data_IF_366783197559
#
_entry.id   IF_366783197559
#
_cell.length_a   1.000
_cell.length_b   1.000
_cell.length_c   1.000
_cell.angle_alpha   90.00
_cell.angle_beta   90.00
_cell.angle_gamma   90.00
#
_symmetry.space_group_name_H-M   'P 1'
#
loop_
_entity.id
_entity.type
_entity.pdbx_description
1 polymer ?
#
# COMPACT_ATOMS: atom_id res chain seq x y z
N UNK A 1 10.43 16.95 -22.68
CA UNK A 1 11.48 16.13 -22.72
C UNK A 1 10.52 14.87 -21.63
N UNK A 2 11.57 14.05 -22.01
CA UNK A 2 11.54 13.17 -21.00
C UNK A 2 12.09 13.22 -19.90
N UNK A 3 13.36 13.47 -20.12
CA UNK A 3 14.18 13.64 -19.46
C UNK A 3 13.54 15.13 -18.16
N UNK A 4 13.34 15.90 -18.77
CA UNK A 4 12.14 17.03 -17.36
C UNK A 4 11.80 16.79 -17.16
N UNK A 5 10.61 15.87 -17.67
CA UNK A 5 9.10 15.06 -16.75
C UNK A 5 9.86 14.30 -15.54
N UNK A 6 11.25 13.64 -15.94
CA UNK A 6 11.51 12.66 -14.35
C UNK A 6 11.99 13.82 -13.29
N UNK A 7 12.88 15.21 -14.34
CA UNK A 7 13.51 16.12 -13.48
C UNK A 7 12.64 16.87 -12.32
N UNK A 8 11.23 17.27 -13.15
CA UNK A 8 10.12 17.74 -12.58
C UNK A 8 9.74 16.54 -11.45
N UNK A 9 9.68 15.42 -11.48
CA UNK A 9 8.86 14.24 -10.83
C UNK A 9 10.56 13.56 -9.68
N UNK A 10 11.50 14.50 -9.81
CA UNK A 10 12.34 13.84 -9.04
C UNK A 10 12.10 14.24 -7.93
N UNK A 11 11.30 14.94 -7.43
CA UNK A 11 11.35 15.90 -6.30
C UNK A 11 10.60 15.22 -5.38
N UNK A 12 9.24 14.27 -6.17
CA UNK A 12 8.53 13.02 -5.05
C UNK A 12 9.18 11.73 -5.62
N UNK A 13 10.12 11.45 -6.22
CA UNK A 13 11.29 10.47 -6.22
C UNK A 13 12.29 10.90 -5.22
N UNK A 14 12.54 11.68 -4.69
CA UNK A 14 13.45 12.00 -4.06
C UNK A 14 12.96 11.90 -2.53
N UNK A 15 11.87 12.72 -2.28
CA UNK A 15 11.39 12.31 -0.84
C UNK A 15 10.37 10.51 -0.90
N UNK A 16 10.32 10.04 -1.62
CA UNK A 16 10.13 8.62 -1.55
C UNK A 16 11.15 7.32 -1.39
N UNK A 17 12.40 7.83 -1.59
CA UNK A 17 13.29 7.28 -1.55
C UNK A 17 14.04 7.36 -0.19
N UNK A 18 13.64 8.27 0.41
CA UNK A 18 14.31 8.88 1.57
C UNK A 18 15.91 9.20 1.64
N UNK A 19 16.64 7.83 2.58
CA UNK A 19 18.07 8.12 2.55
C UNK A 19 18.56 7.61 1.11
N UNK A 20 17.82 6.98 0.24
CA UNK A 20 18.48 6.45 -0.69
C UNK A 20 18.55 7.40 -2.26
N UNK A 21 18.43 8.72 -2.10
CA UNK A 21 18.28 9.82 -2.60
C UNK A 21 18.31 9.43 -4.61
N UNK A 22 17.76 8.99 -5.02
CA UNK A 22 17.32 8.39 -6.63
C UNK A 22 18.01 9.45 -7.56
N UNK A 23 19.08 9.77 -8.25
CA UNK A 23 19.39 10.40 -9.03
C UNK A 23 18.55 9.93 -10.50
N UNK A 24 17.45 10.29 -10.66
CA UNK A 24 16.95 9.90 -12.26
C UNK A 24 17.91 10.15 -13.38
N UNK A 25 18.42 11.42 -12.75
CA UNK A 25 19.15 12.22 -14.27
C UNK A 25 20.77 11.82 -14.37
N UNK A 26 21.09 11.33 -13.40
CA UNK A 26 22.17 10.58 -13.22
C UNK A 26 22.11 8.67 -14.02
N UNK A 27 20.49 8.37 -13.65
CA UNK A 27 20.80 6.89 -13.90
C UNK A 27 20.59 7.39 -15.52
N UNK A 28 19.77 8.28 -16.19
CA UNK A 28 19.30 8.51 -17.43
C UNK A 28 20.58 9.05 -18.05
N UNK A 29 21.43 9.29 -17.86
CA UNK A 29 22.54 9.46 -18.19
C UNK A 29 23.38 8.73 -18.14
N UNK A 30 23.34 7.59 -17.71
CA UNK A 30 24.33 6.33 -17.75
C UNK A 30 23.41 5.21 -18.68
N UNK A 31 22.18 5.37 -18.78
CA UNK A 31 21.21 4.65 -19.63
C UNK A 31 20.93 5.33 -20.86
N UNK A 32 21.48 6.73 -21.20
CA UNK A 32 21.69 7.51 -22.04
C UNK A 32 21.36 6.46 -23.44
N UNK A 33 22.05 5.97 -23.89
CA UNK A 33 22.01 5.36 -25.53
C UNK A 33 21.17 4.16 -25.33
N UNK A 34 20.29 3.94 -24.26
CA UNK A 34 19.78 3.21 -24.04
C UNK A 34 18.16 3.51 -23.99
N UNK A 35 17.17 3.68 -24.59
CA UNK A 35 15.87 4.25 -24.77
C UNK A 35 15.11 2.82 -24.50
N UNK A 36 15.51 1.97 -24.67
CA UNK A 36 14.46 0.87 -24.14
C UNK A 36 14.34 0.30 -22.62
N UNK A 37 15.45 0.73 -22.52
CA UNK A 37 15.74 0.66 -20.59
C UNK A 37 14.81 1.59 -19.77
N UNK A 38 15.12 2.70 -20.15
CA UNK A 38 14.22 4.64 -19.89
C UNK A 38 13.26 4.07 -19.77
N UNK A 39 12.46 3.72 -21.26
CA UNK A 39 11.14 3.30 -21.36
C UNK A 39 10.04 2.54 -20.44
N UNK A 40 10.78 1.14 -20.25
CA UNK A 40 10.67 0.47 -19.26
C UNK A 40 10.50 0.86 -17.67
N UNK A 41 11.42 1.21 -17.30
CA UNK A 41 11.36 2.35 -16.16
C UNK A 41 10.25 3.46 -15.97
N UNK A 42 9.74 4.09 -16.75
CA UNK A 42 8.68 4.98 -16.81
C UNK A 42 7.55 4.15 -16.43
N UNK A 43 7.33 3.08 -17.48
CA UNK A 43 6.61 2.07 -17.68
C UNK A 43 6.18 1.58 -16.41
N UNK A 44 6.91 0.74 -15.98
CA UNK A 44 6.85 0.46 -14.67
C UNK A 44 6.28 1.22 -13.45
N UNK A 45 6.98 2.55 -13.14
CA UNK A 45 6.84 3.91 -12.60
C UNK A 45 5.00 3.79 -12.62
N UNK A 46 4.71 4.24 -13.85
CA UNK A 46 2.85 4.68 -14.44
C UNK A 46 2.50 3.49 -14.20
N UNK A 47 2.72 1.84 -14.00
CA UNK A 47 1.69 0.97 -13.57
C UNK A 47 1.50 0.70 -12.53
N UNK A 48 2.50 1.26 -11.29
CA UNK A 48 2.41 0.88 -10.04
C UNK A 48 1.50 2.00 -9.99
N UNK A 49 1.89 3.59 -10.15
CA UNK A 49 0.93 4.28 -9.82
C UNK A 49 -0.53 4.26 -9.72
N UNK A 50 -0.89 3.88 -11.28
CA UNK A 50 -2.19 3.49 -11.43
C UNK A 50 -2.80 2.17 -10.47
N UNK A 51 -2.19 1.56 -10.27
CA UNK A 51 -2.27 0.47 -9.14
C UNK A 51 -2.70 0.91 -7.75
N UNK A 52 -1.81 2.04 -7.31
CA UNK A 52 -1.90 2.56 -6.20
C UNK A 52 -3.54 3.37 -6.22
N UNK A 53 -3.73 4.03 -7.32
CA UNK A 53 -4.72 4.95 -7.10
C UNK A 53 -6.05 3.79 -7.55
N UNK A 54 -5.85 2.69 -8.00
CA UNK A 54 -7.14 1.92 -8.30
C UNK A 54 -7.60 1.11 -6.52
N UNK A 55 -6.26 1.01 -5.87
CA UNK A 55 -6.34 0.94 -4.36
C UNK A 55 -7.06 1.76 -3.77
N UNK A 56 -6.58 3.00 -3.84
CA UNK A 56 -7.24 4.50 -2.91
C UNK A 56 -8.75 4.52 -3.26
N UNK A 57 -8.83 4.31 -4.73
CA UNK A 57 -10.54 4.78 -5.35
C UNK A 57 -11.40 3.76 -4.75
N UNK A 58 -10.78 2.92 -3.69
CA UNK A 58 -11.89 1.39 -3.15
C UNK A 58 -11.77 2.38 -1.38
N UNK A 59 -11.13 2.72 -1.21
CA UNK A 59 -11.22 3.30 0.14
C UNK A 59 -12.58 3.44 0.85
N UNK A 60 -12.72 3.22 2.14
CA UNK A 60 -14.29 3.35 2.78
C UNK A 60 -13.89 3.78 3.96
N UNK A 61 -14.27 4.99 4.74
CA UNK A 61 -13.76 4.88 6.52
C UNK A 61 -14.98 3.96 6.81
N UNK A 62 -14.07 3.20 8.13
CA UNK A 62 -15.08 2.79 9.06
C UNK A 62 -14.25 2.78 10.65
N UNK A 63 -14.83 3.60 11.28
CA UNK A 63 -14.35 3.79 12.81
C UNK A 63 -13.09 4.48 12.74
N UNK A 64 -12.96 5.88 11.99
CA UNK A 64 -11.41 6.12 12.08
C UNK A 64 -10.63 5.81 11.15
N UNK A 65 -10.65 3.97 10.76
CA UNK A 65 -9.83 3.39 9.76
C UNK A 65 -10.14 3.52 8.26
N UNK A 66 -9.29 3.87 7.89
CA UNK A 66 -9.72 3.44 5.89
C UNK A 66 -9.47 1.97 5.68
N UNK A 67 -10.25 1.86 5.16
CA UNK A 67 -10.35 -0.08 4.62
C UNK A 67 -10.47 0.12 3.19
N UNK A 68 -9.47 -0.37 2.17
CA UNK A 68 -9.65 -0.53 1.05
C UNK A 68 -9.36 -1.89 0.57
N UNK A 69 -10.63 -2.09 -0.46
CA UNK A 69 -10.19 -3.81 -0.72
C UNK A 69 -10.60 -3.99 -1.80
N UNK A 70 -9.50 -4.43 -2.98
CA UNK A 70 -9.52 -4.70 -4.29
C UNK A 70 -9.78 -6.08 -4.24
N UNK A 71 -10.40 -6.44 -5.43
CA UNK A 71 -10.97 -7.47 -6.05
C UNK A 71 -10.11 -8.89 -6.09
N UNK A 72 -8.59 -7.85 -7.15
CA UNK A 72 -7.90 -8.79 -7.65
C UNK A 72 -6.06 -8.67 -6.66
N UNK A 73 -5.62 -9.52 -7.20
CA UNK A 73 -4.08 -9.46 -6.34
C UNK A 73 -3.30 -8.81 -6.80
N UNK A 74 -2.71 -7.93 -5.51
CA UNK A 74 -2.08 -6.75 -5.75
C UNK A 74 -0.69 -7.21 -5.56
N UNK A 75 0.23 -6.31 -5.88
CA UNK A 75 1.62 -6.49 -5.47
C UNK A 75 1.36 -5.70 -4.08
N UNK A 76 2.40 -6.50 -3.41
CA UNK A 76 2.64 -5.97 -1.83
C UNK A 76 3.06 -4.88 -1.44
N UNK A 77 4.16 -4.27 -2.57
CA UNK A 77 4.36 -2.60 -2.22
C UNK A 77 3.81 -2.21 -2.48
N UNK A 78 2.92 -2.03 -3.91
CA UNK A 78 1.96 -1.43 -4.06
C UNK A 78 0.70 -0.60 -2.96
N UNK A 79 0.43 -1.97 -2.18
CA UNK A 79 -0.62 -2.15 -1.51
C UNK A 79 -0.25 -1.60 0.02
N UNK A 80 0.95 -1.51 0.31
CA UNK A 80 1.50 -0.74 1.68
C UNK A 80 1.81 0.77 1.37
N UNK A 81 2.29 0.79 0.33
CA UNK A 81 2.21 2.17 -0.16
C UNK A 81 0.61 3.06 -0.24
N UNK A 82 -0.05 2.36 -0.95
CA UNK A 82 -1.42 3.09 -0.76
C UNK A 82 -1.95 2.78 0.90
N UNK A 83 -1.48 1.80 1.73
CA UNK A 83 -1.87 1.56 2.74
C UNK A 83 -1.84 3.19 3.67
N UNK A 84 -0.11 3.26 3.50
CA UNK A 84 0.74 4.49 3.50
C UNK A 84 -0.04 5.91 3.81
N UNK A 85 -0.56 5.78 2.37
CA UNK A 85 -0.83 7.35 1.95
C UNK A 85 -2.32 7.41 2.28
N UNK A 86 -3.10 6.22 2.53
CA UNK A 86 -4.50 6.53 3.51
C UNK A 86 -4.09 7.14 4.52
N UNK A 87 -3.45 7.26 5.36
CA UNK A 87 -2.97 7.77 6.54
C UNK A 87 -2.40 9.27 6.33
N UNK A 88 -2.52 10.15 5.23
CA UNK A 88 -2.74 11.42 5.16
C UNK A 88 -3.94 11.91 4.71
N UNK A 89 -5.45 11.11 4.78
CA UNK A 89 -6.23 11.59 4.66
C UNK A 89 -6.71 11.85 6.08
N UNK A 90 -7.20 13.29 6.31
CA UNK A 90 -7.80 13.93 7.55
C UNK A 90 -8.87 13.00 7.80
N UNK A 91 -8.65 12.45 9.26
CA UNK A 91 -9.60 11.85 10.42
C UNK A 91 -9.59 10.39 10.14
N UNK A 92 -8.25 9.82 9.34
CA UNK A 92 -7.90 8.46 9.25
C UNK A 92 -6.66 8.11 10.53
N UNK A 93 -7.02 7.48 11.53
CA UNK A 93 -6.06 6.97 12.16
C UNK A 93 -5.21 5.48 11.97
N UNK A 94 -6.08 5.05 11.37
CA UNK A 94 -5.28 3.34 10.95
C UNK A 94 -5.73 3.52 9.35
N UNK A 95 -5.20 2.45 8.29
CA UNK A 95 -5.23 2.06 7.16
C UNK A 95 -5.00 0.84 7.01
N UNK A 96 -6.26 0.03 5.97
CA UNK A 96 -5.89 -1.40 5.46
C UNK A 96 -6.20 -1.74 4.36
N UNK A 97 -5.11 -2.44 3.79
CA UNK A 97 -5.53 -2.56 2.56
C UNK A 97 -5.74 -4.41 2.08
N UNK A 98 -6.55 -4.82 2.12
CA UNK A 98 -6.95 -6.06 2.19
C UNK A 98 -7.43 -6.65 0.31
N UNK A 99 -6.59 -8.24 -0.04
CA UNK A 99 -7.10 -8.41 -1.55
C UNK A 99 -6.72 -9.51 -1.02
N UNK A 100 -7.14 -10.28 -2.32
CA UNK A 100 -6.62 -11.84 -3.05
C UNK A 100 -5.48 -12.10 -3.01
N UNK A 101 -4.95 -13.10 -2.55
CA UNK A 101 -3.51 -13.80 -3.04
C UNK A 101 -3.68 -14.71 -4.64
N UNK A 102 -2.66 -14.67 -5.33
CA UNK A 102 -2.53 -15.48 -6.49
C UNK A 102 -2.82 -17.34 -6.25
N UNK A 103 -2.45 -17.37 -4.95
CA UNK A 103 -2.98 -18.47 -4.18
C UNK A 103 -4.01 -19.31 -4.07
N UNK A 104 -4.83 -18.15 -3.87
CA UNK A 104 -6.01 -18.58 -3.48
C UNK A 104 -6.51 -18.24 -1.94
N UNK A 105 -5.56 -17.40 -1.24
CA UNK A 105 -5.50 -16.44 0.13
C UNK A 105 -5.62 -15.28 0.03
N UNK A 106 -5.89 -14.71 1.04
CA UNK A 106 -6.13 -13.22 1.29
C UNK A 106 -4.94 -12.68 1.98
N UNK A 107 -4.48 -11.57 1.74
CA UNK A 107 -3.58 -10.62 2.13
C UNK A 107 -3.90 -9.30 2.72
N UNK A 108 -3.31 -8.97 4.25
CA UNK A 108 -4.13 -7.34 4.60
C UNK A 108 -2.56 -7.08 5.34
N UNK A 109 -2.82 -5.77 4.41
CA UNK A 109 -1.72 -4.80 4.43
C UNK A 109 -2.13 -3.74 5.70
N UNK A 110 -1.69 -3.59 6.89
CA UNK A 110 -2.00 -2.34 7.93
C UNK A 110 -0.98 -1.44 8.12
N UNK A 111 -1.87 -0.12 8.52
CA UNK A 111 -0.85 1.01 9.32
C UNK A 111 -1.60 1.86 10.16
N UNK A 112 -0.60 2.96 11.11
CA UNK A 112 -1.28 3.54 11.77
C UNK A 112 -0.25 4.33 12.19
N UNK A 113 -0.87 5.48 12.79
CA UNK A 113 -0.08 7.07 13.20
C UNK A 113 -0.14 7.47 14.03
N UNK A 114 -1.16 6.87 15.46
CA UNK A 114 -1.12 7.54 16.26
C UNK A 114 -1.78 6.23 17.15
N UNK A 115 -2.61 6.39 17.90
CA UNK A 115 -3.09 5.42 18.93
C UNK A 115 -3.61 4.04 18.86
N UNK A 116 -3.93 3.80 17.55
CA UNK A 116 -4.49 2.86 16.91
C UNK A 116 -3.05 1.82 16.97
N UNK A 117 -3.23 0.48 17.35
CA UNK A 117 -1.81 -0.75 17.68
C UNK A 117 -2.47 -1.97 16.74
N UNK A 118 -2.15 -1.66 15.69
CA UNK A 118 -2.22 -2.28 14.25
C UNK A 118 -1.91 -3.63 14.50
N UNK A 119 -1.18 -4.05 15.11
CA UNK A 119 -0.51 -5.42 15.53
C UNK A 119 -1.75 -6.24 16.39
N UNK A 120 -2.33 -5.50 17.11
CA UNK A 120 -3.08 -6.34 17.55
C UNK A 120 -4.59 -6.88 17.07
N UNK A 121 -5.06 -5.98 16.27
CA UNK A 121 -5.80 -6.14 15.21
C UNK A 121 -5.30 -7.28 14.08
N UNK A 122 -4.15 -7.46 13.48
CA UNK A 122 -3.10 -8.11 13.05
C UNK A 122 -3.60 -9.55 13.59
N UNK A 123 -3.30 -9.54 15.30
CA UNK A 123 -3.09 -10.71 15.59
C UNK A 123 -4.34 -11.66 15.84
N UNK A 124 -5.48 -10.45 15.77
CA UNK A 124 -6.78 -11.30 15.60
C UNK A 124 -7.00 -12.22 14.22
N UNK A 125 -6.52 -11.75 13.40
CA UNK A 125 -6.31 -12.80 11.94
C UNK A 125 -5.30 -13.41 11.78
N UNK A 126 -4.79 -13.58 12.77
CA UNK A 126 -3.65 -14.80 12.45
C UNK A 126 -2.40 -14.13 11.86
N UNK A 127 -2.30 -12.46 12.03
CA UNK A 127 -0.92 -12.10 11.66
C UNK A 127 -0.07 -11.71 12.38
N UNK A 128 0.97 -10.41 12.17
CA UNK A 128 1.49 -9.60 13.32
C UNK A 128 2.41 -8.70 12.86
N UNK A 129 3.13 -7.97 13.50
CA UNK A 129 4.09 -6.87 13.01
C UNK A 129 4.61 -6.21 13.98
N UNK A 130 4.20 -4.69 14.01
CA UNK A 130 4.54 -3.71 15.30
C UNK A 130 3.26 -3.36 14.96
N UNK A 131 3.28 -1.94 16.38
CA UNK A 131 1.88 -0.88 16.60
C UNK A 131 1.66 -0.38 15.30
N UNK A 132 2.41 0.21 14.65
CA UNK A 132 2.72 1.20 13.55
C UNK A 132 2.46 0.59 11.98
N UNK A 133 2.60 -0.74 11.77
CA UNK A 133 2.49 -1.32 10.56
C UNK A 133 2.40 -3.25 10.87
N UNK A 134 2.12 -4.11 10.96
CA UNK A 134 1.72 -5.41 10.63
C UNK A 134 0.64 -5.35 9.09
N UNK A 135 0.51 -6.75 9.27
CA UNK A 135 0.11 -7.39 8.29
C UNK A 135 -0.53 -8.93 8.94
N UNK A 136 -1.80 -9.46 7.78
CA UNK A 136 -1.90 -11.17 8.31
C UNK A 136 -2.05 -11.66 6.72
N UNK A 137 -1.78 -12.89 6.82
CA UNK A 137 -2.14 -13.86 5.71
C UNK A 137 -3.07 -14.52 6.31
N UNK A 138 -4.46 -14.57 5.45
CA UNK A 138 -5.86 -15.98 5.74
C UNK A 138 -5.72 -16.78 4.70
N UNK A 139 -5.80 -17.72 5.11
CA UNK A 139 -6.08 -18.85 4.00
C UNK A 139 -7.20 -19.84 4.68
N UNK A 140 -8.04 -20.38 3.72
CA UNK A 140 -8.95 -21.31 3.85
C UNK A 140 -10.61 -20.19 3.70
N UNK A 141 -10.29 -18.62 3.38
CA UNK A 141 -11.89 -18.06 3.40
C UNK A 141 -11.61 -17.21 2.33
N UNK A 142 -13.00 -16.85 1.63
CA UNK A 142 -13.06 -15.90 0.48
C UNK A 142 -12.79 -14.91 0.60
N UNK A 143 -12.48 -13.80 0.48
CA UNK A 143 -12.24 -12.30 -0.15
C UNK A 143 -13.53 -11.82 0.90
N UNK A 144 -14.83 -11.92 0.65
CA UNK A 144 -15.78 -11.57 1.40
C UNK A 144 -15.86 -12.49 2.47
N UNK A 145 -15.50 -13.02 3.32
CA UNK A 145 -15.38 -14.01 4.33
C UNK A 145 -14.60 -13.39 5.03
N UNK A 146 -13.03 -12.90 5.15
CA UNK A 146 -12.05 -11.89 5.10
C UNK A 146 -12.25 -10.67 5.55
N UNK A 147 -12.84 -10.12 4.81
CA UNK A 147 -13.18 -8.58 4.83
C UNK A 147 -14.61 -8.78 6.16
N UNK A 148 -15.09 -9.51 6.52
CA UNK A 148 -16.13 -9.45 7.41
C UNK A 148 -15.37 -10.30 8.79
N UNK A 149 -14.76 -10.92 8.95
CA UNK A 149 -13.16 -11.22 9.90
C UNK A 149 -12.49 -10.21 10.42
N UNK A 150 -12.06 -9.02 9.20
CA UNK A 150 -11.66 -7.56 9.92
C UNK A 150 -11.99 -7.18 10.43
N UNK A 151 -13.77 -6.45 9.71
CA UNK A 151 -14.46 -5.74 10.44
C UNK A 151 -14.48 -5.92 11.77
N UNK A 152 -14.73 -7.30 11.99
CA UNK A 152 -15.27 -8.00 13.56
C UNK A 152 -14.25 -7.95 13.69
N UNK A 153 -12.58 -7.65 13.73
CA UNK A 153 -11.76 -7.76 14.25
C UNK A 153 -11.23 -6.26 14.67
N UNK A 154 -11.52 -5.25 13.80
CA UNK A 154 -11.84 -3.44 14.26
C UNK A 154 -12.37 -3.50 15.29
N UNK A 155 -13.94 -4.05 15.12
CA UNK A 155 -14.84 -4.12 16.05
C UNK A 155 -14.43 -4.10 17.77
N UNK A 156 -14.35 -5.50 17.55
CA UNK A 156 -13.74 -6.12 18.80
C UNK A 156 -12.23 -5.13 19.56
N UNK A 157 -11.42 -4.87 18.41
CA UNK A 157 -10.43 -3.45 18.91
C UNK A 157 -11.04 -2.42 19.70
N UNK A 158 -11.79 -2.27 18.84
CA UNK A 158 -12.40 -0.70 19.45
C UNK A 158 -13.13 -0.73 20.92
N UNK A 159 -14.07 -2.18 20.93
CA UNK A 159 -14.84 -1.59 21.83
C UNK A 159 -14.16 -2.66 23.15
N UNK A 160 -12.85 -2.75 23.01
CA UNK A 160 -12.42 -3.74 24.54
C UNK A 160 -12.23 -2.58 25.16
#
# INVERSE_FOLDING_TARGET
>A
AILAGIVLDTKSFTLRTGDRTFDAAAYLRRAGADTVAVKKLMQNGMEQTVAKYKILQRAQLYRSMAVAVPETPQNRIVAAQAADELLNVAGVDASMVMYPTEDGGVFVSARSIGDVNVQLIMEKLGGGGNRAAAAAQINGLTLKQAVEKLYAAIDEYIDS
#
